data_IF_916953586914
#
_entry.id   IF_916953586914
#
_cell.length_a   1.000
_cell.length_b   1.000
_cell.length_c   1.000
_cell.angle_alpha   90.00
_cell.angle_beta   90.00
_cell.angle_gamma   90.00
#
_symmetry.space_group_name_H-M   'P 1'
#
loop_
_entity.id
_entity.type
_entity.pdbx_description
1 polymer ?
#
# COMPACT_ATOMS: atom_id res chain seq x y z
N UNK A 1 -24.43 52.27 22.71
CA UNK A 1 -22.72 52.64 22.97
C UNK A 1 -22.59 51.58 21.88
N UNK A 2 -22.28 51.08 20.83
CA UNK A 2 -21.68 51.82 19.81
C UNK A 2 -19.93 51.72 19.99
N UNK A 3 -19.96 50.73 18.45
CA UNK A 3 -18.06 50.34 18.15
C UNK A 3 -17.79 49.66 17.22
N UNK A 4 -18.66 49.22 16.09
CA UNK A 4 -17.79 50.11 15.01
C UNK A 4 -16.31 50.16 14.91
N UNK A 5 -16.04 48.80 13.81
CA UNK A 5 -14.58 48.64 13.17
C UNK A 5 -14.88 48.57 11.75
N UNK A 6 -14.71 49.30 10.76
CA UNK A 6 -14.78 49.09 9.29
C UNK A 6 -13.44 48.47 9.37
N UNK A 7 -12.99 48.34 7.88
CA UNK A 7 -11.91 48.23 6.95
C UNK A 7 -11.07 46.98 6.62
N UNK A 8 -10.67 46.42 5.30
CA UNK A 8 -10.28 46.92 4.06
C UNK A 8 -10.31 45.82 2.85
N UNK A 9 -11.28 46.25 1.78
CA UNK A 9 -11.12 45.32 0.84
C UNK A 9 -9.97 45.75 -0.22
N UNK A 10 -9.20 44.66 -0.74
CA UNK A 10 -8.13 45.58 -1.72
C UNK A 10 -9.15 44.19 -3.28
N UNK A 11 -9.16 45.44 -4.06
CA UNK A 11 -9.45 45.46 -5.59
C UNK A 11 -7.83 45.39 -6.01
N UNK A 12 -7.40 44.77 -7.28
CA UNK A 12 -6.40 44.66 -8.00
C UNK A 12 -6.81 44.54 -9.40
N UNK A 13 -7.15 45.25 -10.51
CA UNK A 13 -7.10 44.96 -11.72
C UNK A 13 -5.47 44.71 -12.11
N UNK A 14 -5.02 44.03 -13.06
CA UNK A 14 -3.78 44.57 -13.67
C UNK A 14 -3.48 43.74 -14.97
N UNK A 15 -4.11 44.14 -16.24
CA UNK A 15 -3.72 43.40 -17.51
C UNK A 15 -2.06 43.66 -17.56
N UNK A 16 -1.71 42.64 -18.40
CA UNK A 16 -0.58 42.73 -19.47
C UNK A 16 -0.92 41.80 -20.53
N UNK A 17 -0.30 42.27 -21.61
CA UNK A 17 -0.43 41.49 -23.37
C UNK A 17 0.58 41.02 -23.89
N UNK A 18 0.51 40.10 -25.02
CA UNK A 18 1.37 39.78 -26.14
C UNK A 18 2.33 39.72 -26.35
N UNK A 19 3.34 38.63 -26.72
CA UNK A 19 4.23 38.66 -28.12
C UNK A 19 4.67 37.47 -28.41
N UNK A 20 3.58 37.63 -29.95
CA UNK A 20 4.06 36.28 -30.84
C UNK A 20 4.51 37.46 -32.65
N UNK A 21 5.74 36.65 -32.75
CA UNK A 21 6.38 36.70 -33.89
C UNK A 21 7.09 36.17 -34.47
N UNK A 22 7.28 34.70 -34.98
CA UNK A 22 7.98 34.35 -36.73
C UNK A 22 8.88 35.03 -36.99
N UNK A 23 9.62 34.55 -37.71
CA UNK A 23 10.38 34.25 -38.66
C UNK A 23 10.76 32.53 -39.35
N UNK A 24 10.83 31.89 -39.93
CA UNK A 24 10.88 32.07 -41.49
C UNK A 24 12.39 31.81 -41.62
N UNK A 25 13.03 31.16 -42.39
CA UNK A 25 12.17 30.37 -43.58
C UNK A 25 13.52 29.63 -44.45
N UNK A 26 13.09 28.03 -44.85
CA UNK A 26 13.31 27.49 -46.59
C UNK A 26 14.67 27.29 -46.79
N UNK A 27 15.05 26.28 -46.85
CA UNK A 27 16.26 25.77 -48.12
C UNK A 27 15.70 24.37 -48.80
N UNK A 28 15.76 24.05 -49.73
CA UNK A 28 15.09 22.37 -50.49
C UNK A 28 16.40 22.02 -50.94
N UNK A 29 16.34 20.46 -51.14
CA UNK A 29 16.80 19.38 -51.66
C UNK A 29 17.86 18.93 -51.76
N UNK A 30 18.22 17.79 -51.53
CA UNK A 30 18.77 16.41 -52.50
C UNK A 30 18.79 14.88 -51.70
N UNK A 31 18.29 14.30 -52.72
CA UNK A 31 18.66 13.33 -52.71
C UNK A 31 18.95 12.80 -54.13
N UNK A 32 20.24 12.08 -54.36
CA UNK A 32 19.78 10.02 -53.94
C UNK A 32 20.99 9.45 -53.92
N UNK A 33 21.52 8.57 -53.28
CA UNK A 33 21.91 7.33 -53.17
C UNK A 33 21.66 5.95 -52.55
N UNK A 34 21.22 5.15 -53.38
CA UNK A 34 21.10 3.50 -52.94
C UNK A 34 22.20 3.04 -52.41
N UNK A 35 21.76 2.27 -51.16
CA UNK A 35 22.59 1.58 -50.53
C UNK A 35 21.74 0.30 -49.83
N UNK A 36 21.89 -0.47 -50.52
CA UNK A 36 20.85 -1.91 -50.11
C UNK A 36 21.59 -2.55 -48.84
N UNK A 37 21.42 -2.12 -47.71
CA UNK A 37 21.26 -2.87 -46.86
C UNK A 37 20.49 -3.27 -46.53
N UNK A 38 20.72 -5.29 -46.46
CA UNK A 38 20.30 -6.26 -46.23
C UNK A 38 20.12 -6.30 -44.63
N UNK A 39 18.77 -5.42 -43.70
CA UNK A 39 18.48 -5.61 -42.56
C UNK A 39 18.04 -7.04 -42.08
N UNK A 40 18.38 -8.04 -41.81
CA UNK A 40 17.93 -9.02 -40.84
C UNK A 40 17.05 -9.02 -40.19
N UNK A 41 16.12 -9.56 -40.40
CA UNK A 41 14.58 -9.27 -40.01
C UNK A 41 14.86 -9.63 -38.22
N UNK A 42 14.50 -8.47 -37.52
CA UNK A 42 14.32 -9.04 -36.20
C UNK A 42 13.08 -9.98 -35.53
N UNK A 43 14.04 -10.78 -35.02
CA UNK A 43 12.92 -12.01 -34.63
C UNK A 43 11.50 -11.46 -33.76
N UNK A 44 10.59 -12.26 -34.08
CA UNK A 44 9.94 -11.41 -33.85
C UNK A 44 9.29 -11.39 -31.88
N UNK A 45 9.02 -9.92 -31.60
CA UNK A 45 8.64 -9.31 -30.49
C UNK A 45 7.89 -10.26 -29.77
N UNK A 46 7.90 -10.82 -28.32
CA UNK A 46 7.05 -11.55 -27.93
C UNK A 46 5.29 -10.83 -28.19
N UNK A 47 4.43 -11.43 -28.42
CA UNK A 47 3.26 -10.81 -28.54
C UNK A 47 2.69 -10.26 -27.64
N UNK A 48 3.04 -8.66 -27.48
CA UNK A 48 2.16 -7.97 -26.43
C UNK A 48 0.68 -8.54 -26.26
N UNK A 49 0.15 -9.01 -25.62
CA UNK A 49 -1.42 -9.61 -25.13
C UNK A 49 -1.80 -8.61 -24.63
N UNK A 50 -2.63 -7.64 -24.97
CA UNK A 50 -3.51 -6.97 -24.03
C UNK A 50 -4.01 -7.37 -23.36
N UNK A 51 -3.76 -7.22 -21.62
CA UNK A 51 -4.08 -7.60 -20.77
C UNK A 51 -5.77 -6.94 -20.40
N UNK A 52 -6.45 -7.86 -20.50
CA UNK A 52 -7.62 -7.43 -20.33
C UNK A 52 -8.18 -6.12 -19.46
N UNK A 53 -9.03 -5.43 -19.36
CA UNK A 53 -9.17 -3.85 -18.30
C UNK A 53 -9.44 -4.78 -17.03
N UNK A 54 -8.99 -4.25 -15.86
CA UNK A 54 -9.42 -4.77 -14.69
C UNK A 54 -10.41 -4.34 -14.24
N UNK A 55 -11.36 -5.03 -14.43
CA UNK A 55 -12.94 -4.22 -14.10
C UNK A 55 -13.04 -4.05 -12.40
N UNK A 56 -13.88 -2.98 -12.51
CA UNK A 56 -14.02 -2.61 -10.70
C UNK A 56 -14.40 -3.92 -10.38
N UNK A 57 -15.17 -4.61 -10.79
CA UNK A 57 -15.95 -5.86 -10.21
C UNK A 57 -15.15 -6.89 -9.99
N UNK A 58 -13.58 -6.75 -10.03
CA UNK A 58 -12.58 -7.83 -9.62
C UNK A 58 -12.13 -7.51 -8.00
N UNK A 59 -12.27 -5.99 -7.98
CA UNK A 59 -11.71 -5.20 -6.98
C UNK A 59 -12.55 -5.71 -5.59
N UNK A 60 -13.67 -6.00 -5.86
CA UNK A 60 -14.68 -6.40 -4.80
C UNK A 60 -14.55 -7.71 -4.46
N UNK A 61 -14.62 -8.30 -5.62
CA UNK A 61 -14.57 -9.62 -5.54
C UNK A 61 -13.19 -10.20 -4.75
N UNK A 62 -12.43 -9.50 -4.68
CA UNK A 62 -11.03 -9.79 -3.94
C UNK A 62 -11.22 -9.62 -2.58
N UNK A 63 -12.03 -8.02 -2.11
CA UNK A 63 -12.44 -7.75 -1.13
C UNK A 63 -13.09 -8.80 0.13
N UNK A 64 -14.49 -9.43 -1.13
CA UNK A 64 -15.46 -10.10 -0.70
C UNK A 64 -14.61 -11.64 -0.05
N UNK A 65 -13.83 -11.70 -1.11
CA UNK A 65 -13.04 -13.10 -0.73
C UNK A 65 -11.93 -13.29 0.39
N UNK A 66 -11.25 -11.85 0.79
CA UNK A 66 -10.57 -11.42 1.98
C UNK A 66 -11.65 -11.29 3.34
N UNK A 67 -12.15 -10.86 3.10
CA UNK A 67 -13.31 -10.85 4.39
C UNK A 67 -13.79 -12.35 4.33
N UNK A 68 -14.07 -12.92 3.40
CA UNK A 68 -14.79 -14.09 3.73
C UNK A 68 -13.84 -15.12 4.63
N UNK A 69 -13.04 -15.53 3.89
CA UNK A 69 -11.59 -16.18 4.50
C UNK A 69 -11.49 -15.62 6.47
N UNK A 70 -10.92 -14.49 6.19
CA UNK A 70 -10.98 -13.52 7.63
C UNK A 70 -11.47 -13.93 8.30
N UNK A 71 -12.82 -14.33 8.05
CA UNK A 71 -14.00 -14.50 8.91
C UNK A 71 -14.57 -16.51 8.74
N UNK A 72 -13.48 -16.71 8.59
CA UNK A 72 -13.86 -18.48 8.56
C UNK A 72 -13.74 -18.58 10.17
N UNK A 73 -14.13 -19.71 10.27
CA UNK A 73 -14.17 -20.12 11.99
C UNK A 73 -12.24 -20.20 12.11
N UNK A 74 -11.48 -21.61 10.90
CA UNK A 74 -10.11 -21.51 11.11
C UNK A 74 -9.09 -20.56 11.43
N UNK A 75 -9.67 -19.04 10.69
CA UNK A 75 -8.77 -17.82 11.06
C UNK A 75 -8.80 -17.24 12.62
N UNK A 76 -10.49 -17.20 12.02
CA UNK A 76 -10.89 -16.42 13.65
C UNK A 76 -10.64 -17.21 15.15
N UNK A 77 -10.63 -18.72 15.11
CA UNK A 77 -9.73 -19.37 16.52
C UNK A 77 -8.68 -19.02 16.64
N UNK A 78 -7.70 -19.32 15.49
CA UNK A 78 -6.31 -18.98 15.57
C UNK A 78 -6.09 -17.23 15.65
N UNK A 79 -6.21 -16.52 15.33
CA UNK A 79 -5.79 -15.03 15.17
C UNK A 79 -7.18 -14.19 15.84
N UNK A 80 -7.59 -14.59 16.91
CA UNK A 80 -8.95 -13.72 17.24
C UNK A 80 -8.68 -12.53 17.22
N UNK A 81 -8.14 -11.85 18.08
CA UNK A 81 -7.00 -10.26 18.25
C UNK A 81 -7.07 -9.84 16.63
N UNK A 82 -6.32 -10.28 15.87
CA UNK A 82 -5.89 -9.45 14.66
C UNK A 82 -7.46 -9.62 13.76
N UNK A 83 -8.09 -10.66 13.41
CA UNK A 83 -9.27 -10.50 12.83
C UNK A 83 -10.37 -9.58 13.68
N UNK A 84 -10.58 -9.38 15.12
CA UNK A 84 -11.36 -8.39 15.59
C UNK A 84 -10.50 -6.91 15.72
N UNK A 85 -9.62 -6.76 15.85
CA UNK A 85 -8.91 -5.27 15.33
C UNK A 85 -9.06 -4.79 13.59
N UNK A 86 -8.67 -5.96 12.54
CA UNK A 86 -9.03 -5.66 11.41
C UNK A 86 -10.24 -5.46 11.18
N UNK A 87 -11.41 -6.32 11.63
CA UNK A 87 -12.89 -6.13 11.17
C UNK A 87 -13.44 -4.54 11.61
N UNK A 88 -12.64 -3.92 13.18
CA UNK A 88 -13.15 -2.72 13.49
C UNK A 88 -12.54 -1.65 11.91
N UNK A 89 -11.17 -1.89 11.72
CA UNK A 89 -10.92 -1.34 10.80
C UNK A 89 -11.50 -0.82 9.09
N UNK A 90 -11.93 -2.22 9.21
CA UNK A 90 -13.11 -2.40 7.86
C UNK A 90 -14.61 -1.48 8.43
N UNK A 91 -15.13 -1.69 9.55
CA UNK A 91 -15.89 -1.04 9.52
C UNK A 91 -16.39 0.49 9.77
N UNK A 92 -14.98 1.05 9.76
CA UNK A 92 -14.59 2.14 9.95
C UNK A 92 -14.26 2.75 8.52
N UNK A 93 -14.42 2.06 7.27
CA UNK A 93 -14.11 2.51 6.02
C UNK A 93 -15.16 3.23 5.34
N UNK A 94 -15.90 2.78 5.66
CA UNK A 94 -17.92 2.99 5.44
C UNK A 94 -18.38 4.15 5.89
N UNK A 95 -17.34 5.11 7.22
CA UNK A 95 -18.09 6.04 8.01
C UNK A 95 -16.59 6.92 7.91
N UNK A 96 -15.59 6.80 6.89
CA UNK A 96 -14.34 7.92 6.77
C UNK A 96 -14.64 9.23 6.19
N UNK A 97 -15.03 9.88 6.53
CA UNK A 97 -15.22 11.87 5.54
C UNK A 97 -14.09 12.48 6.18
N UNK A 98 -12.99 11.76 7.19
CA UNK A 98 -12.15 12.87 7.53
C UNK A 98 -10.69 12.18 7.73
N UNK A 99 -9.63 12.99 7.24
CA UNK A 99 -7.82 12.42 7.67
C UNK A 99 -7.90 11.90 8.83
N UNK A 100 -8.15 12.26 9.89
CA UNK A 100 -8.59 11.96 11.23
C UNK A 100 -8.79 10.27 11.37
N UNK A 101 -10.37 9.81 10.49
CA UNK A 101 -10.73 8.85 10.42
C UNK A 101 -9.77 8.21 9.85
N UNK A 102 -9.01 8.60 8.76
CA UNK A 102 -8.72 7.90 7.59
C UNK A 102 -6.78 7.57 8.41
N UNK A 103 -6.31 8.37 9.28
CA UNK A 103 -5.29 8.02 10.42
C UNK A 103 -5.59 6.81 11.15
N UNK A 104 -6.76 6.80 11.84
CA UNK A 104 -7.28 5.95 12.66
C UNK A 104 -7.69 4.81 11.91
N UNK A 105 -8.19 4.49 11.13
CA UNK A 105 -8.12 3.60 10.49
C UNK A 105 -6.59 2.63 9.83
N UNK A 106 -5.80 3.78 10.07
CA UNK A 106 -4.29 3.11 9.78
C UNK A 106 -3.56 2.64 11.16
N UNK A 107 -4.10 3.03 12.10
CA UNK A 107 -3.86 2.73 13.25
C UNK A 107 -4.31 1.30 13.77
N UNK A 108 -5.48 0.97 13.32
CA UNK A 108 -6.33 -0.12 13.55
C UNK A 108 -5.59 -0.99 13.04
N UNK A 109 -5.32 -1.09 11.57
CA UNK A 109 -4.87 -1.97 10.29
C UNK A 109 -3.27 -2.40 10.95
N UNK A 110 -2.60 -1.50 11.49
CA UNK A 110 -1.12 -1.61 12.51
C UNK A 110 -1.71 -2.37 13.47
N UNK A 111 -2.54 -2.35 14.70
CA UNK A 111 -2.84 -3.02 15.28
C UNK A 111 -3.01 -4.70 15.07
N UNK A 112 -4.06 -4.62 13.83
CA UNK A 112 -4.32 -6.20 13.20
C UNK A 112 -3.18 -6.88 12.90
N UNK A 113 -2.13 -6.40 11.84
CA UNK A 113 -1.11 -6.47 11.68
C UNK A 113 0.24 -6.79 13.26
N UNK A 114 0.06 -6.39 14.04
CA UNK A 114 0.68 -6.55 15.12
C UNK A 114 0.18 -7.73 16.03
N UNK A 115 -1.42 -7.63 16.26
CA UNK A 115 -1.79 -9.18 16.79
C UNK A 115 -1.73 -9.98 15.80
N UNK A 116 -1.94 -10.21 14.58
CA UNK A 116 -1.45 -11.72 13.94
C UNK A 116 0.72 -11.70 13.97
N UNK A 117 1.25 -11.03 13.95
CA UNK A 117 2.86 -10.91 13.94
C UNK A 117 2.55 -11.91 15.35
N UNK A 118 2.39 -11.31 16.50
CA UNK A 118 2.51 -11.93 17.99
C UNK A 118 1.56 -12.90 17.70
N UNK A 119 0.52 -13.42 17.29
CA UNK A 119 -0.33 -14.99 17.16
C UNK A 119 0.73 -16.06 16.44
N UNK A 120 1.29 -15.47 15.10
CA UNK A 120 2.13 -16.36 14.10
C UNK A 120 3.18 -16.15 15.04
N UNK A 121 3.91 -15.48 15.93
CA UNK A 121 5.09 -15.92 16.33
C UNK A 121 4.94 -17.11 17.03
N UNK A 122 3.95 -16.69 18.08
CA UNK A 122 3.19 -18.02 19.20
C UNK A 122 3.25 -19.30 18.64
N UNK A 123 2.53 -19.25 17.27
CA UNK A 123 2.48 -20.69 16.77
C UNK A 123 3.89 -21.16 16.39
N UNK A 124 4.81 -20.79 15.50
CA UNK A 124 5.71 -20.78 14.57
C UNK A 124 7.25 -20.54 15.06
N UNK A 125 7.30 -19.55 15.88
CA UNK A 125 8.45 -19.34 16.55
C UNK A 125 9.21 -20.45 17.67
N UNK A 126 8.07 -21.53 18.71
CA UNK A 126 8.98 -22.81 18.96
C UNK A 126 9.49 -23.69 18.40
N UNK A 127 9.20 -23.94 16.93
CA UNK A 127 9.72 -24.71 15.84
C UNK A 127 10.69 -24.26 15.33
N UNK A 128 11.09 -22.86 15.16
CA UNK A 128 12.04 -22.11 14.12
C UNK A 128 12.97 -20.80 14.41
N UNK A 129 12.87 -20.37 15.84
CA UNK A 129 13.17 -19.40 16.29
C UNK A 129 14.22 -19.24 17.45
N UNK A 130 15.26 -18.63 17.83
CA UNK A 130 16.04 -18.48 19.29
C UNK A 130 15.20 -19.19 20.43
N UNK A 131 15.40 -19.91 21.08
CA UNK A 131 15.45 -20.02 22.90
C UNK A 131 14.49 -19.06 23.37
N UNK A 132 14.73 -18.08 23.45
CA UNK A 132 14.85 -16.66 24.22
C UNK A 132 13.57 -16.12 23.56
N UNK A 133 12.94 -15.86 22.46
CA UNK A 133 11.90 -15.93 21.83
C UNK A 133 10.61 -15.29 22.48
N UNK A 134 10.08 -16.50 23.77
CA UNK A 134 9.22 -15.77 24.26
C UNK A 134 9.70 -14.76 25.67
N UNK A 135 10.43 -14.23 25.96
CA UNK A 135 10.96 -13.14 26.58
C UNK A 135 11.00 -11.46 25.82
N UNK A 136 11.49 -12.01 24.37
CA UNK A 136 11.02 -10.93 23.43
C UNK A 136 9.26 -10.48 22.77
N UNK A 137 8.62 -11.33 23.63
CA UNK A 137 6.81 -11.05 23.04
C UNK A 137 6.48 -10.41 24.55
N UNK A 138 6.91 -10.64 25.31
CA UNK A 138 6.56 -10.62 26.74
C UNK A 138 6.79 -9.05 27.22
N UNK A 139 7.88 -8.61 26.93
CA UNK A 139 8.29 -6.87 27.34
C UNK A 139 7.88 -6.24 25.85
N UNK A 140 7.44 -5.35 25.81
CA UNK A 140 7.05 -4.45 24.94
C UNK A 140 7.70 -3.69 24.58
N UNK A 141 8.96 -3.01 24.85
CA UNK A 141 10.15 -2.91 24.12
C UNK A 141 11.38 -3.51 23.98
N UNK A 142 11.18 -4.52 23.53
CA UNK A 142 11.89 -5.65 23.15
C UNK A 142 10.96 -6.39 21.96
N UNK A 143 9.50 -6.24 21.95
CA UNK A 143 8.42 -6.87 21.34
C UNK A 143 9.48 -6.66 19.32
N UNK A 144 9.41 -7.18 18.77
CA UNK A 144 10.14 -6.90 17.39
C UNK A 144 8.76 -5.78 16.39
N UNK A 145 9.02 -5.15 15.73
CA UNK A 145 7.71 -4.10 15.06
C UNK A 145 6.88 -5.36 14.03
N UNK A 146 5.76 -5.47 13.86
CA UNK A 146 4.85 -6.67 13.13
C UNK A 146 5.64 -6.67 11.63
N UNK A 147 6.40 -5.98 11.07
CA UNK A 147 6.54 -6.35 9.29
C UNK A 147 8.42 -7.01 10.24
N UNK A 148 8.73 -6.72 11.52
CA UNK A 148 10.28 -7.53 11.44
C UNK A 148 10.09 -9.00 11.66
N UNK A 149 8.56 -8.80 12.75
CA UNK A 149 8.42 -10.34 13.30
C UNK A 149 8.06 -11.12 12.35
N UNK A 150 7.52 -10.80 11.26
CA UNK A 150 6.79 -11.35 10.06
C UNK A 150 7.78 -11.70 9.22
N UNK A 151 8.36 -11.20 8.96
CA UNK A 151 10.25 -11.28 8.25
C UNK A 151 10.09 -12.57 8.47
N UNK A 152 11.10 -11.91 10.02
CA UNK A 152 11.56 -13.41 10.53
C UNK A 152 11.38 -14.91 10.35
N UNK A 153 9.48 -14.57 10.54
CA UNK A 153 8.69 -15.69 10.53
C UNK A 153 8.66 -16.55 9.01
N UNK A 154 8.90 -15.36 7.72
CA UNK A 154 9.21 -16.01 6.25
C UNK A 154 10.72 -16.36 6.51
N UNK A 155 11.21 -15.84 6.48
CA UNK A 155 12.79 -16.55 6.61
C UNK A 155 13.04 -17.70 7.60
N UNK A 156 12.48 -17.67 8.23
CA UNK A 156 12.87 -19.15 8.83
C UNK A 156 12.31 -20.26 8.35
N UNK A 157 11.42 -19.93 8.13
CA UNK A 157 10.47 -20.96 7.34
C UNK A 157 10.96 -20.88 5.47
N UNK A 158 11.84 -20.17 5.24
CA UNK A 158 11.82 -19.89 3.61
C UNK A 158 11.97 -21.22 2.94
N UNK A 159 12.50 -22.19 3.41
CA UNK A 159 12.84 -23.75 2.56
C UNK A 159 11.91 -24.24 2.74
N UNK A 160 10.82 -24.53 3.53
CA UNK A 160 9.60 -25.27 3.35
C UNK A 160 8.71 -24.18 2.29
N UNK A 161 8.76 -22.88 2.62
CA UNK A 161 8.20 -22.45 1.42
C UNK A 161 8.17 -22.21 0.03
N UNK A 162 9.73 -22.49 -0.01
CA UNK A 162 10.46 -22.21 -1.25
C UNK A 162 10.73 -20.88 -1.84
N UNK A 163 11.45 -20.68 -2.93
CA UNK A 163 12.00 -19.28 -3.39
C UNK A 163 10.78 -18.39 -3.53
N UNK A 164 9.79 -18.85 -4.64
CA UNK A 164 8.53 -18.23 -5.37
C UNK A 164 7.69 -17.85 -4.26
N UNK A 165 7.60 -18.24 -2.99
CA UNK A 165 6.52 -17.99 -2.32
C UNK A 165 7.11 -16.71 -1.02
N UNK A 166 8.09 -17.11 -0.76
CA UNK A 166 9.33 -16.21 0.04
C UNK A 166 9.57 -14.80 -0.17
N UNK A 167 9.24 -14.48 -2.14
CA UNK A 167 9.81 -13.61 -2.77
C UNK A 167 8.84 -12.95 -2.83
N UNK A 168 7.65 -13.46 -2.73
CA UNK A 168 6.27 -12.92 -2.81
C UNK A 168 5.58 -11.88 -1.26
N UNK A 169 5.95 -13.30 -0.46
CA UNK A 169 5.46 -12.52 1.06
C UNK A 169 6.45 -11.51 1.19
N UNK A 170 7.86 -11.47 1.17
CA UNK A 170 8.86 -10.46 1.21
C UNK A 170 8.28 -9.07 0.31
N UNK A 171 7.90 -9.16 -0.87
CA UNK A 171 7.44 -7.96 -1.68
C UNK A 171 5.98 -7.64 -0.80
N UNK A 172 5.40 -8.32 -0.45
CA UNK A 172 3.87 -7.81 0.22
C UNK A 172 4.42 -6.93 1.42
N UNK A 173 4.70 -7.22 2.67
CA UNK A 173 5.36 -6.90 3.54
C UNK A 173 6.37 -5.56 3.33
N UNK A 174 6.77 -5.58 2.32
CA UNK A 174 7.62 -4.09 2.05
C UNK A 174 6.43 -3.13 1.62
N UNK A 175 5.86 -3.74 0.67
CA UNK A 175 4.62 -2.87 -0.19
C UNK A 175 3.58 -2.40 1.25
N UNK A 176 2.99 -3.34 2.19
CA UNK A 176 2.51 -2.30 2.94
C UNK A 176 3.21 -1.97 4.18
N UNK A 177 4.54 -2.47 4.72
CA UNK A 177 5.57 -0.76 4.84
C UNK A 177 5.71 0.63 4.31
N UNK A 178 5.65 0.75 3.02
CA UNK A 178 5.63 1.76 2.51
C UNK A 178 4.27 2.63 2.52
N UNK A 179 3.12 1.59 2.12
CA UNK A 179 1.91 2.55 2.83
C UNK A 179 1.71 2.80 4.55
N UNK A 180 2.47 2.17 5.09
CA UNK A 180 1.88 2.34 6.47
C UNK A 180 2.86 3.84 6.69
N UNK A 181 3.98 3.96 6.37
CA UNK A 181 4.99 5.28 6.16
C UNK A 181 4.06 6.16 5.48
N UNK A 182 3.47 6.22 4.18
CA UNK A 182 2.60 7.01 3.68
C UNK A 182 1.77 7.78 4.50
N UNK A 183 0.95 6.57 5.05
CA UNK A 183 -0.27 7.16 6.27
C UNK A 183 0.65 8.58 7.48
N UNK A 184 1.87 7.73 8.09
CA UNK A 184 2.57 8.42 9.32
C UNK A 184 2.98 10.08 8.63
N UNK A 185 3.91 9.67 7.38
CA UNK A 185 4.41 11.09 6.37
C UNK A 185 3.06 12.34 6.75
N UNK A 186 1.83 11.86 6.78
CA UNK A 186 0.46 12.66 6.42
C UNK A 186 0.43 12.81 7.96
N UNK A 187 0.33 12.34 8.94
CA UNK A 187 0.18 12.13 10.33
C UNK A 187 0.85 13.14 10.57
N UNK A 188 2.37 13.12 10.37
CA UNK A 188 3.58 14.40 10.57
C UNK A 188 3.40 15.46 9.95
N UNK A 189 3.40 15.39 8.99
CA UNK A 189 3.17 16.65 8.26
C UNK A 189 1.87 17.16 7.92
N UNK A 190 1.05 17.10 9.75
CA UNK A 190 -0.38 17.82 9.78
C UNK A 190 -0.43 19.31 9.55
N UNK A 191 0.78 20.65 9.00
CA UNK A 191 0.79 21.98 8.20
C UNK A 191 1.07 22.02 7.19
N UNK A 192 1.37 20.91 6.53
CA UNK A 192 2.13 20.99 5.00
C UNK A 192 1.01 21.46 3.88
N UNK A 193 0.84 22.43 3.07
CA UNK A 193 -0.53 22.08 2.13
C UNK A 193 -0.33 21.78 0.84
N UNK A 194 -0.41 20.89 0.43
CA UNK A 194 -0.58 20.32 -1.21
C UNK A 194 -0.37 18.56 -0.82
N UNK A 195 -0.48 18.04 0.46
CA UNK A 195 -0.80 16.56 0.32
C UNK A 195 -2.10 15.99 1.05
N UNK A 196 -3.18 15.39 0.27
CA UNK A 196 -4.34 15.34 0.94
C UNK A 196 -4.34 13.81 1.03
N UNK A 197 -4.28 13.29 2.10
CA UNK A 197 -4.57 11.68 2.57
C UNK A 197 -6.43 11.54 2.01
N UNK A 198 -6.13 10.78 1.33
CA UNK A 198 -7.78 9.97 0.70
C UNK A 198 -8.11 8.99 1.50
N UNK A 199 -9.42 9.08 1.32
CA UNK A 199 -10.37 7.28 1.82
C UNK A 199 -9.48 6.22 1.34
N UNK A 200 -9.41 6.29 -0.19
CA UNK A 200 -8.74 5.52 -1.04
C UNK A 200 -7.46 4.99 0.04
N UNK A 201 -6.73 5.94 0.39
CA UNK A 201 -5.66 5.55 1.34
C UNK A 201 -5.74 4.01 2.67
N UNK A 202 -7.14 4.92 3.28
CA UNK A 202 -7.32 3.65 4.09
C UNK A 202 -7.72 2.94 3.35
N UNK A 203 -8.77 2.66 2.04
CA UNK A 203 -9.36 1.34 2.00
C UNK A 203 -7.93 0.50 1.44
N UNK A 204 -7.56 1.10 0.81
CA UNK A 204 -6.05 -0.04 0.43
C UNK A 204 -5.54 -0.62 1.87
N UNK A 205 -5.23 0.35 2.90
CA UNK A 205 -4.16 -0.09 3.52
C UNK A 205 -4.88 -1.46 4.25
N UNK A 206 -6.47 -1.17 4.26
CA UNK A 206 -7.42 -2.33 5.31
C UNK A 206 -7.26 -3.66 4.42
N UNK A 207 -7.28 -3.82 2.68
CA UNK A 207 -7.55 -4.32 1.92
C UNK A 207 -5.82 -4.89 1.86
N UNK A 208 -4.62 -4.05 2.25
CA UNK A 208 -3.39 -5.19 1.83
C UNK A 208 -2.82 -5.73 3.37
N UNK A 209 -3.77 -4.95 4.20
CA UNK A 209 -3.23 -5.91 5.62
C UNK A 209 -4.46 -7.05 5.71
N UNK A 210 -5.70 -6.98 5.27
CA UNK A 210 -5.90 -8.75 4.57
C UNK A 210 -5.39 -9.53 3.86
N UNK A 211 -5.14 -9.11 2.95
CA UNK A 211 -4.56 -9.78 2.02
C UNK A 211 -2.62 -10.23 2.41
N UNK A 212 -2.42 -9.51 3.06
CA UNK A 212 -0.85 -9.77 3.93
C UNK A 212 -1.60 -10.99 4.87
N UNK A 213 -2.07 -10.80 5.84
CA UNK A 213 -2.48 -12.03 6.95
C UNK A 213 -2.64 -12.69 6.08
N UNK A 214 -3.98 -13.08 5.39
CA UNK A 214 -4.22 -14.01 4.47
C UNK A 214 -3.69 -14.42 3.75
N UNK A 215 -2.54 -14.43 2.97
CA UNK A 215 -1.43 -14.91 2.44
C UNK A 215 -0.22 -15.73 2.99
N UNK A 216 0.19 -15.09 3.93
CA UNK A 216 0.64 -15.24 5.43
C UNK A 216 -0.20 -16.75 6.07
N UNK A 217 -1.09 -16.84 6.56
CA UNK A 217 -1.74 -17.51 7.19
C UNK A 217 -1.73 -18.82 6.36
N UNK A 218 -2.10 -18.88 5.19
CA UNK A 218 -2.22 -19.89 4.01
C UNK A 218 -0.92 -20.41 3.80
N UNK A 219 0.26 -19.97 3.93
CA UNK A 219 1.49 -20.35 3.84
C UNK A 219 1.77 -21.23 4.64
N UNK A 220 1.14 -20.60 5.95
CA UNK A 220 1.58 -21.71 7.17
C UNK A 220 0.49 -22.61 7.76
N UNK A 221 -1.02 -22.76 7.32
CA UNK A 221 -1.81 -23.35 7.79
C UNK A 221 -1.78 -24.84 7.10
#
# INVERSE_FOLDING_TARGET
MNRSLSIIEPRVEGEIAIRRQLAGEHGQNAQPGAVTTRVDSPTAAPSYRPQSPVHVGDFERIADYLRAYLADERFRSTHPLAYGRWLVAWEMLWCADSRAKVISIAWRARDAMDAFSTSLLERCAPLAMDPHWPDLLADSSTRPDPLDGLASVTDAYRDELGARRSELLAGLLEHWGALLQSVRRHEERSQAPGERLHWEDGRRLVLFTALVMVEIDRSFA
#
